data_IF_652661732935
#
_entry.id   IF_652661732935
#
_cell.length_a   1.000
_cell.length_b   1.000
_cell.length_c   1.000
_cell.angle_alpha   90.00
_cell.angle_beta   90.00
_cell.angle_gamma   90.00
#
_symmetry.space_group_name_H-M   'P 1'
#
loop_
_entity.id
_entity.type
_entity.pdbx_description
1 polymer ?
#
# COMPACT_ATOMS: atom_id res chain seq x y z
N UNK A 1 -7.54 -17.11 85.79
CA UNK A 1 -6.37 -17.80 85.84
C UNK A 1 -5.75 -17.64 84.97
N UNK A 2 -4.42 -17.49 84.94
CA UNK A 2 -3.47 -17.36 84.09
C UNK A 2 -3.20 -16.14 83.56
N UNK A 3 -2.40 -15.25 84.13
CA UNK A 3 -0.76 -14.63 83.68
C UNK A 3 -0.69 -14.65 81.94
N UNK A 4 -0.10 -13.50 81.76
CA UNK A 4 0.89 -12.96 82.05
C UNK A 4 1.91 -12.14 80.63
N UNK A 5 1.96 -10.56 80.68
CA UNK A 5 2.52 -9.98 80.02
C UNK A 5 3.76 -10.58 78.95
N UNK A 6 4.17 -9.88 77.53
CA UNK A 6 4.89 -9.27 77.48
C UNK A 6 5.21 -8.10 76.13
N UNK A 7 5.48 -7.14 76.47
CA UNK A 7 5.75 -6.52 75.02
C UNK A 7 7.04 -6.94 74.46
N UNK A 8 7.14 -6.74 73.03
CA UNK A 8 8.86 -6.46 72.53
C UNK A 8 8.66 -5.54 71.61
N UNK A 9 9.49 -5.10 71.38
CA UNK A 9 10.04 -3.43 71.15
C UNK A 9 10.29 -3.55 69.45
N UNK A 10 9.43 -2.23 68.75
CA UNK A 10 9.87 -1.97 67.80
C UNK A 10 11.75 -2.26 67.29
N UNK A 11 11.90 -2.16 66.44
CA UNK A 11 13.21 -1.62 65.94
C UNK A 11 12.92 -1.83 63.84
N UNK A 12 13.11 -1.03 63.34
CA UNK A 12 12.83 -0.55 62.19
C UNK A 12 13.58 -1.43 60.90
N UNK A 13 13.23 -1.70 59.78
CA UNK A 13 13.76 -1.65 58.15
C UNK A 13 12.96 -0.91 57.85
N UNK A 14 13.75 0.51 57.14
CA UNK A 14 13.05 0.82 56.01
C UNK A 14 13.28 -0.32 54.96
N UNK A 15 13.24 -0.95 54.29
CA UNK A 15 13.24 -1.20 53.09
C UNK A 15 12.37 -0.27 52.09
N UNK A 16 13.17 0.42 51.13
CA UNK A 16 12.67 0.95 49.63
C UNK A 16 12.65 0.12 48.85
N UNK A 17 10.69 -0.89 48.59
CA UNK A 17 11.12 -1.41 47.46
C UNK A 17 10.49 -0.37 46.47
N UNK A 18 11.01 0.23 45.44
CA UNK A 18 10.55 0.60 44.44
C UNK A 18 12.46 0.49 43.45
N UNK A 19 12.39 -0.23 42.37
CA UNK A 19 11.69 -0.54 41.50
C UNK A 19 11.64 -1.63 40.46
N UNK A 20 10.22 -2.16 40.18
CA UNK A 20 9.64 -3.07 39.13
C UNK A 20 8.25 -2.64 38.49
N UNK A 21 8.25 -1.59 38.39
CA UNK A 21 7.38 -0.83 37.41
C UNK A 21 8.09 -1.13 35.77
N UNK A 22 8.77 -1.82 35.05
CA UNK A 22 8.82 -2.03 33.66
C UNK A 22 8.64 -3.27 33.47
N UNK A 23 7.32 -3.67 33.47
CA UNK A 23 6.97 -4.47 33.05
C UNK A 23 5.50 -5.08 33.71
N UNK A 24 4.75 -4.25 32.84
CA UNK A 24 3.35 -4.15 32.47
C UNK A 24 2.76 -3.09 31.92
N UNK A 25 3.76 -2.51 31.25
CA UNK A 25 2.46 -1.61 30.12
C UNK A 25 2.43 -2.45 28.81
N UNK A 26 0.82 -2.76 28.62
CA UNK A 26 0.68 -3.44 27.21
C UNK A 26 1.47 -2.79 26.49
N UNK A 27 2.05 -3.77 25.36
CA UNK A 27 2.15 -2.88 23.98
C UNK A 27 0.85 -2.05 23.37
N UNK A 28 1.81 -0.54 23.25
CA UNK A 28 1.09 0.46 22.95
C UNK A 28 0.33 -0.55 21.51
N UNK A 29 -1.20 0.00 21.80
CA UNK A 29 -1.61 -0.25 20.51
C UNK A 29 -1.25 0.01 18.91
N UNK A 30 -1.59 -0.32 17.83
CA UNK A 30 -0.68 -0.02 16.47
C UNK A 30 -1.30 1.61 15.99
N UNK A 31 -2.67 1.86 16.55
CA UNK A 31 -3.31 3.13 16.50
C UNK A 31 -2.41 4.24 17.35
N UNK A 32 -2.40 4.02 18.19
CA UNK A 32 -1.24 4.98 19.05
C UNK A 32 0.08 4.76 18.90
N UNK A 33 1.08 4.28 18.87
CA UNK A 33 1.97 3.87 17.42
C UNK A 33 2.29 4.72 16.47
N UNK A 34 0.87 4.82 15.80
CA UNK A 34 1.67 5.52 14.30
C UNK A 34 1.05 6.86 14.73
N UNK A 35 0.09 7.15 15.64
CA UNK A 35 -0.06 8.31 15.85
C UNK A 35 0.72 9.01 16.78
N UNK A 36 1.67 8.57 17.70
CA UNK A 36 2.64 8.98 17.92
C UNK A 36 3.78 9.27 17.30
N UNK A 37 4.23 8.55 16.23
CA UNK A 37 5.19 8.21 15.07
C UNK A 37 4.75 9.62 14.06
N UNK A 38 3.27 9.71 14.32
CA UNK A 38 3.14 11.47 12.95
C UNK A 38 3.42 12.61 13.86
N UNK A 39 3.09 12.09 15.21
CA UNK A 39 3.36 13.58 16.15
C UNK A 39 5.05 13.55 16.51
N UNK A 40 5.63 12.73 16.50
CA UNK A 40 6.83 12.67 16.34
C UNK A 40 8.54 11.96 15.55
N UNK A 41 8.79 12.75 15.15
CA UNK A 41 9.67 12.64 14.30
C UNK A 41 10.79 12.54 14.71
N UNK A 42 12.05 11.81 14.22
CA UNK A 42 14.22 12.13 14.46
C UNK A 42 14.31 12.87 13.37
N UNK A 43 15.01 14.21 13.82
CA UNK A 43 15.92 14.77 13.24
C UNK A 43 17.40 14.22 13.24
N UNK A 44 18.08 13.63 11.92
CA UNK A 44 19.80 13.39 12.00
C UNK A 44 19.98 14.16 10.84
N UNK A 45 21.41 15.12 11.12
CA UNK A 45 21.82 15.77 9.86
C UNK A 45 21.94 14.61 8.78
N UNK A 46 22.31 15.35 7.39
CA UNK A 46 22.93 14.99 6.68
C UNK A 46 21.79 15.03 5.33
N UNK A 47 21.98 14.37 4.18
CA UNK A 47 21.12 14.66 2.93
C UNK A 47 21.36 12.79 2.47
N UNK A 48 20.38 12.30 2.04
CA UNK A 48 19.93 11.13 1.63
C UNK A 48 19.97 10.95 0.06
N UNK A 49 19.96 10.74 -0.62
CA UNK A 49 20.27 10.04 -2.37
C UNK A 49 18.74 9.64 -2.42
N UNK A 50 17.62 10.06 -2.79
CA UNK A 50 16.84 9.01 -2.86
C UNK A 50 16.01 9.08 -4.18
N UNK A 51 15.39 8.15 -4.59
CA UNK A 51 14.77 7.87 -5.88
C UNK A 51 13.56 7.12 -5.59
N UNK A 52 12.41 7.87 -6.73
CA UNK A 52 11.23 7.94 -6.26
C UNK A 52 10.37 7.22 -7.35
N UNK A 53 9.98 5.88 -7.85
CA UNK A 53 8.90 5.89 -9.24
C UNK A 53 7.98 6.50 -9.14
N UNK A 54 7.31 6.46 -10.65
CA UNK A 54 6.07 7.17 -11.32
C UNK A 54 4.94 7.32 -10.46
N UNK A 55 4.78 6.21 -9.78
CA UNK A 55 3.56 6.00 -8.92
C UNK A 55 3.83 6.85 -7.23
N UNK A 56 4.73 7.28 -7.16
CA UNK A 56 5.25 7.95 -6.28
C UNK A 56 5.64 9.31 -5.99
N UNK A 57 6.44 9.64 -7.42
CA UNK A 57 7.46 10.92 -7.84
C UNK A 57 6.73 12.23 -7.44
N UNK A 58 5.28 12.66 -7.63
CA UNK A 58 4.59 13.87 -7.64
C UNK A 58 4.66 14.32 -6.05
N UNK A 59 4.64 13.57 -5.30
CA UNK A 59 4.90 14.04 -3.33
C UNK A 59 6.26 14.31 -3.31
N UNK A 60 7.32 13.52 -4.25
CA UNK A 60 8.52 13.57 -3.63
C UNK A 60 8.94 14.73 -2.95
N UNK A 61 8.63 16.20 -4.04
CA UNK A 61 9.51 17.55 -3.79
C UNK A 61 8.73 18.11 -2.68
N UNK A 62 7.17 17.87 -2.47
CA UNK A 62 6.88 18.21 -1.60
C UNK A 62 6.92 17.83 -0.17
N UNK A 63 7.33 16.66 -0.09
CA UNK A 63 7.92 15.98 1.04
C UNK A 63 9.36 16.17 1.56
N UNK A 64 10.35 16.74 0.52
CA UNK A 64 11.39 17.07 0.51
C UNK A 64 11.61 18.76 1.29
N UNK A 65 10.43 19.00 0.93
CA UNK A 65 10.53 20.57 1.78
C UNK A 65 9.47 20.30 2.87
N UNK A 66 8.95 19.84 3.31
CA UNK A 66 8.26 19.77 4.57
C UNK A 66 9.36 18.78 5.65
N UNK A 67 9.98 18.02 4.91
CA UNK A 67 11.51 17.51 5.89
C UNK A 67 11.92 18.46 6.17
N UNK A 68 12.78 19.48 5.25
CA UNK A 68 13.58 20.26 5.46
C UNK A 68 13.30 21.48 6.93
N UNK A 69 11.99 21.93 6.14
CA UNK A 69 11.44 22.35 7.26
C UNK A 69 11.03 22.13 9.05
N UNK A 70 10.56 20.79 8.90
CA UNK A 70 9.80 20.31 10.16
C UNK A 70 11.80 19.98 10.79
N UNK A 71 12.83 19.37 9.89
CA UNK A 71 13.94 19.07 10.33
C UNK A 71 15.19 19.79 9.51
N UNK A 72 15.58 21.09 10.51
CA UNK A 72 16.18 22.18 9.68
C UNK A 72 17.68 21.07 9.88
N UNK A 73 18.42 20.93 8.97
CA UNK A 73 19.82 20.29 8.80
C UNK A 73 19.55 18.37 8.26
N UNK A 74 18.55 18.06 8.09
CA UNK A 74 17.91 16.91 7.68
C UNK A 74 17.50 17.15 5.96
N UNK A 75 17.48 16.10 4.87
CA UNK A 75 17.43 16.64 3.41
C UNK A 75 17.32 14.92 2.75
N UNK A 76 16.81 15.42 1.57
CA UNK A 76 16.88 14.31 0.89
C UNK A 76 16.88 14.72 -0.80
N UNK A 77 17.78 14.41 -1.36
CA UNK A 77 18.18 14.62 -2.88
C UNK A 77 17.86 13.73 -3.37
N UNK A 78 16.65 13.92 -4.86
CA UNK A 78 16.23 13.41 -6.20
C UNK A 78 17.45 12.99 -7.12
N UNK A 79 17.55 11.57 -7.07
CA UNK A 79 18.28 11.27 -8.06
C UNK A 79 17.84 9.98 -8.69
N UNK A 80 19.34 9.77 -9.44
CA UNK A 80 18.68 8.05 -10.44
C UNK A 80 18.98 7.19 -9.74
N UNK A 81 17.81 6.14 -9.90
CA UNK A 81 17.81 4.85 -8.82
C UNK A 81 19.04 3.99 -8.54
N UNK A 82 19.58 3.92 -9.65
CA UNK A 82 21.15 3.56 -9.70
C UNK A 82 22.41 4.33 -8.57
N UNK A 83 21.96 5.56 -7.87
CA UNK A 83 22.40 6.44 -6.95
C UNK A 83 21.51 6.70 -5.93
N UNK A 84 21.00 5.98 -5.72
CA UNK A 84 20.02 5.89 -4.61
C UNK A 84 20.41 5.59 -3.35
N UNK A 85 20.18 5.70 -2.20
CA UNK A 85 20.55 4.87 -0.99
C UNK A 85 18.65 5.15 -0.05
N UNK A 86 17.88 6.15 -0.75
CA UNK A 86 16.17 5.72 -0.71
C UNK A 86 15.68 5.34 -1.58
N UNK A 87 14.56 4.41 -1.86
CA UNK A 87 14.07 3.90 -3.21
C UNK A 87 12.68 3.74 -2.83
N UNK A 88 11.80 4.66 -3.45
CA UNK A 88 10.06 4.38 -2.97
C UNK A 88 9.55 3.80 -4.46
N UNK A 89 9.31 2.54 -4.38
CA UNK A 89 9.11 1.99 -6.07
C UNK A 89 8.28 0.54 -5.32
N UNK A 90 7.19 0.43 -6.52
CA UNK A 90 6.45 -0.77 -6.23
C UNK A 90 7.36 -2.34 -7.01
N UNK A 91 8.58 -1.73 -8.28
CA UNK A 91 9.17 -2.36 -8.99
C UNK A 91 10.59 -3.07 -7.69
N UNK A 92 10.77 -4.36 -7.62
CA UNK A 92 11.12 -4.89 -6.32
C UNK A 92 12.77 -5.14 -7.44
N UNK A 93 12.74 -4.34 -8.44
CA UNK A 93 14.31 -4.56 -8.54
C UNK A 93 14.86 -3.24 -8.93
N UNK A 94 13.86 -1.98 -8.38
CA UNK A 94 14.49 -0.77 -8.25
C UNK A 94 15.73 -0.54 -7.63
N UNK A 95 16.61 0.03 -7.47
CA UNK A 95 17.79 0.53 -6.33
C UNK A 95 19.23 0.17 -7.01
N UNK A 96 19.87 0.40 -6.24
CA UNK A 96 21.50 0.05 -6.81
C UNK A 96 22.04 -1.03 -5.84
N UNK A 97 22.63 -2.03 -6.56
CA UNK A 97 22.94 -3.05 -6.22
C UNK A 97 21.98 -4.14 -6.04
N UNK A 98 21.94 -5.44 -5.39
CA UNK A 98 21.56 -6.46 -5.29
C UNK A 98 20.71 -6.95 -4.07
N UNK A 99 21.00 -5.88 -3.35
CA UNK A 99 20.00 -6.08 -1.68
C UNK A 99 19.88 -4.91 -0.73
N UNK A 100 18.60 -4.22 -0.70
CA UNK A 100 18.39 -3.61 0.33
C UNK A 100 18.41 -3.80 1.66
N UNK A 101 19.12 -3.16 2.94
CA UNK A 101 19.21 -3.43 3.98
C UNK A 101 18.32 -3.71 4.84
N UNK A 102 17.10 -2.41 4.79
CA UNK A 102 16.08 -2.56 5.06
C UNK A 102 15.11 -2.16 3.94
N UNK A 103 13.31 -2.82 4.65
CA UNK A 103 12.37 -2.58 3.07
C UNK A 103 11.08 -2.67 3.63
N UNK A 104 10.52 -1.90 3.30
CA UNK A 104 9.46 -1.90 4.19
C UNK A 104 7.65 -1.17 3.37
N UNK A 105 6.93 -1.87 3.36
CA UNK A 105 5.26 -1.29 2.42
C UNK A 105 5.54 0.73 2.75
N UNK A 106 5.61 0.88 1.94
CA UNK A 106 5.07 2.28 1.63
C UNK A 106 3.79 2.77 1.39
N UNK A 107 3.38 2.38 0.25
CA UNK A 107 2.09 2.40 -0.03
C UNK A 107 1.11 1.19 -0.89
N UNK A 108 -0.03 1.62 -0.82
CA UNK A 108 -0.62 0.49 -1.71
C UNK A 108 -0.86 0.95 -3.06
N UNK A 109 -0.66 -0.22 -3.81
CA UNK A 109 -0.96 0.11 -5.52
C UNK A 109 -1.82 -1.08 -5.90
N UNK A 110 -2.47 -0.72 -6.57
CA UNK A 110 -3.51 -1.40 -7.77
C UNK A 110 -2.72 -1.94 -9.09
N UNK A 111 -3.39 -3.04 -9.44
CA UNK A 111 -3.86 -3.46 -11.20
C UNK A 111 -5.25 -3.57 -11.62
N UNK A 112 -5.46 -2.64 -12.07
CA UNK A 112 -6.75 -1.68 -12.98
C UNK A 112 -7.15 -2.30 -14.34
N UNK A 113 -8.16 -2.93 -14.43
CA UNK A 113 -8.67 -3.14 -16.01
C UNK A 113 -8.97 -1.94 -16.29
N UNK A 114 -8.82 -1.56 -17.50
CA UNK A 114 -9.47 -0.40 -17.90
C UNK A 114 -10.21 -0.86 -19.57
N UNK A 115 -11.26 0.12 -19.73
CA UNK A 115 -11.76 0.11 -20.77
C UNK A 115 -12.01 1.28 -21.46
N UNK A 116 -11.50 1.77 -23.04
CA UNK A 116 -11.84 2.39 -23.42
C UNK A 116 -12.72 2.87 -24.59
N UNK A 117 -13.19 3.67 -23.71
CA UNK A 117 -14.82 4.04 -24.09
C UNK A 117 -14.88 5.68 -24.17
N UNK A 118 -15.33 6.09 -25.68
CA UNK A 118 -15.75 7.55 -26.11
C UNK A 118 -17.23 7.62 -25.41
N UNK A 119 -18.11 6.71 -25.08
CA UNK A 119 -19.33 6.70 -24.08
C UNK A 119 -18.76 7.02 -22.77
N UNK A 120 -18.05 6.85 -22.22
CA UNK A 120 -17.93 6.66 -20.88
C UNK A 120 -18.10 5.66 -19.93
N UNK A 121 -18.64 4.65 -20.61
CA UNK A 121 -18.85 3.40 -20.43
C UNK A 121 -17.72 2.55 -19.75
N UNK A 122 -18.55 2.09 -18.40
CA UNK A 122 -17.34 0.72 -17.36
C UNK A 122 -18.04 -0.35 -18.10
N UNK A 123 -17.67 -1.47 -17.01
CA UNK A 123 -17.72 -2.86 -16.76
C UNK A 123 -17.76 -3.59 -15.85
N UNK A 124 -18.15 -4.01 -15.37
CA UNK A 124 -18.40 -5.49 -14.42
C UNK A 124 -17.47 -6.75 -14.91
N UNK A 125 -16.33 -7.03 -14.44
CA UNK A 125 -16.01 -8.43 -14.73
C UNK A 125 -15.74 -9.39 -13.37
N UNK A 126 -16.27 -10.43 -13.79
CA UNK A 126 -15.81 -11.83 -12.82
C UNK A 126 -14.52 -12.53 -13.07
N UNK A 127 -13.98 -13.20 -12.34
CA UNK A 127 -13.24 -13.90 -12.85
C UNK A 127 -12.51 -14.54 -14.13
N UNK A 128 -14.10 -15.40 -14.64
CA UNK A 128 -14.40 -16.30 -15.57
C UNK A 128 -14.39 -14.99 -16.81
N UNK A 129 -14.77 -14.28 -16.68
CA UNK A 129 -14.57 -12.65 -17.75
C UNK A 129 -13.04 -12.20 -17.96
N UNK A 130 -12.25 -12.20 -16.79
CA UNK A 130 -11.04 -11.51 -16.80
C UNK A 130 -10.38 -12.89 -17.60
N UNK A 131 -10.46 -13.77 -17.39
CA UNK A 131 -9.95 -15.16 -18.01
C UNK A 131 -9.95 -15.15 -19.32
N UNK A 132 -11.34 -15.31 -19.92
CA UNK A 132 -11.48 -15.10 -21.70
C UNK A 132 -11.17 -14.21 -21.91
N UNK A 133 -11.14 -12.62 -21.11
CA UNK A 133 -10.77 -11.82 -22.13
C UNK A 133 -9.10 -11.89 -22.30
N UNK A 134 -8.48 -12.13 -21.42
CA UNK A 134 -6.92 -12.31 -21.83
C UNK A 134 -6.34 -13.07 -22.51
N UNK A 135 -6.76 -14.73 -22.24
CA UNK A 135 -6.95 -15.77 -23.53
C UNK A 135 -7.64 -15.46 -24.43
N UNK A 136 -8.04 -14.54 -24.97
CA UNK A 136 -8.90 -14.51 -26.14
C UNK A 136 -10.19 -15.32 -26.47
N UNK A 137 -10.43 -16.02 -25.94
CA UNK A 137 -11.57 -16.99 -25.95
C UNK A 137 -13.26 -16.28 -26.22
N UNK A 138 -12.74 -14.63 -25.55
CA UNK A 138 -13.73 -13.63 -25.25
C UNK A 138 -13.06 -12.51 -26.29
N UNK A 139 -13.77 -12.26 -27.43
CA UNK A 139 -13.14 -11.35 -28.42
C UNK A 139 -14.34 -10.22 -28.74
N UNK A 140 -15.50 -10.21 -28.29
CA UNK A 140 -16.71 -9.18 -28.26
C UNK A 140 -17.47 -8.77 -26.84
N UNK A 141 -17.91 -7.82 -26.90
CA UNK A 141 -18.25 -7.29 -25.88
C UNK A 141 -20.18 -7.54 -25.54
N UNK A 142 -20.58 -8.19 -26.49
CA UNK A 142 -21.84 -9.20 -26.41
C UNK A 142 -21.71 -10.59 -26.31
N UNK A 143 -20.26 -10.44 -25.45
CA UNK A 143 -19.98 -12.16 -25.12
C UNK A 143 -20.99 -13.05 -24.28
N UNK A 144 -20.97 -13.67 -23.67
CA UNK A 144 -22.75 -14.03 -22.40
C UNK A 144 -21.75 -14.13 -21.51
N UNK A 145 -21.07 -14.41 -21.13
CA UNK A 145 -20.20 -14.10 -19.64
C UNK A 145 -19.93 -12.43 -19.59
N UNK A 146 -19.30 -12.14 -20.38
CA UNK A 146 -20.06 -10.45 -20.40
C UNK A 146 -21.03 -9.81 -19.53
N UNK A 147 -22.39 -10.59 -20.64
CA UNK A 147 -23.52 -9.88 -21.07
C UNK A 147 -23.89 -10.51 -19.12
N UNK A 148 -24.04 -11.67 -18.39
CA UNK A 148 -23.68 -12.26 -17.23
C UNK A 148 -23.47 -11.22 -15.92
N UNK A 149 -22.37 -10.76 -16.39
CA UNK A 149 -21.59 -10.11 -15.22
C UNK A 149 -22.18 -8.45 -14.98
N UNK A 150 -22.83 -8.08 -16.41
CA UNK A 150 -23.04 -6.92 -16.54
C UNK A 150 -25.11 -6.77 -17.00
N UNK A 151 -25.54 -7.85 -16.02
CA UNK A 151 -27.32 -7.30 -15.69
C UNK A 151 -28.00 -7.65 -17.02
N UNK A 152 -27.37 -8.59 -18.24
CA UNK A 152 -27.69 -8.81 -18.85
C UNK A 152 -27.79 -7.81 -20.56
N UNK A 153 -27.08 -7.09 -20.25
CA UNK A 153 -26.40 -5.96 -20.93
C UNK A 153 -25.13 -5.53 -21.80
N UNK A 154 -25.02 -5.70 -22.31
CA UNK A 154 -23.31 -5.42 -23.05
C UNK A 154 -23.03 -3.82 -22.63
N UNK A 155 -21.72 -3.42 -21.79
CA UNK A 155 -21.53 -2.47 -21.47
C UNK A 155 -21.00 -1.67 -22.65
N UNK A 156 -20.22 -1.86 -24.25
CA UNK A 156 -20.40 -1.33 -25.11
C UNK A 156 -20.69 -2.31 -26.60
N UNK A 157 -20.42 -1.73 -27.63
CA UNK A 157 -21.20 -2.74 -28.75
C UNK A 157 -19.54 -3.09 -29.29
N UNK A 158 -19.40 -4.05 -30.33
CA UNK A 158 -18.29 -4.48 -31.58
C UNK A 158 -17.31 -5.54 -30.99
N UNK A 159 -16.04 -5.28 -31.49
CA UNK A 159 -15.54 -6.47 -31.20
C UNK A 159 -14.74 -5.84 -29.78
N UNK A 160 -14.17 -6.81 -29.04
CA UNK A 160 -13.18 -6.51 -28.00
C UNK A 160 -11.93 -7.04 -28.06
N UNK A 161 -10.90 -5.84 -27.95
CA UNK A 161 -9.57 -6.26 -27.99
C UNK A 161 -8.45 -6.16 -27.16
N UNK A 162 -8.11 -7.09 -26.24
CA UNK A 162 -7.05 -6.97 -24.88
C UNK A 162 -5.88 -6.89 -25.38
N UNK A 163 -5.18 -5.48 -25.05
CA UNK A 163 -3.78 -5.04 -25.07
C UNK A 163 -2.74 -5.39 -23.83
N UNK A 164 -2.37 -6.57 -24.05
CA UNK A 164 -1.37 -7.21 -23.16
C UNK A 164 -0.34 -6.91 -22.54
N UNK A 165 0.47 -5.46 -22.64
CA UNK A 165 1.30 -5.08 -22.10
C UNK A 165 0.80 -4.64 -20.83
N UNK A 166 1.54 -4.98 -19.60
CA UNK A 166 1.27 -4.65 -18.56
C UNK A 166 2.52 -4.57 -17.31
N UNK A 167 2.42 -4.67 -16.21
CA UNK A 167 3.73 -4.45 -15.43
C UNK A 167 3.60 -5.74 -14.45
N UNK A 168 4.80 -5.87 -13.84
CA UNK A 168 5.37 -7.18 -13.72
C UNK A 168 4.21 -7.45 -12.27
N UNK A 169 4.24 -6.69 -11.17
CA UNK A 169 3.51 -6.83 -9.82
C UNK A 169 2.36 -6.62 -9.73
N UNK A 170 2.01 -5.87 -10.89
CA UNK A 170 0.32 -6.16 -10.75
C UNK A 170 -0.21 -7.56 -11.30
N UNK A 171 0.66 -7.78 -12.56
CA UNK A 171 0.22 -9.23 -12.98
C UNK A 171 0.48 -10.08 -11.78
N UNK A 172 1.07 -10.31 -10.67
CA UNK A 172 1.28 -10.98 -9.62
C UNK A 172 0.34 -10.76 -8.56
N UNK A 173 -0.23 -9.53 -8.24
CA UNK A 173 -1.37 -9.34 -7.66
C UNK A 173 -2.60 -10.00 -8.19
N UNK A 174 -2.45 -9.76 -9.81
CA UNK A 174 -4.08 -10.56 -10.24
C UNK A 174 -3.69 -11.80 -10.58
N UNK A 175 -2.85 -12.57 -10.47
CA UNK A 175 -2.65 -14.28 -10.27
C UNK A 175 -2.95 -14.67 -9.22
N UNK A 176 -2.61 -13.65 -7.54
CA UNK A 176 -3.24 -14.33 -6.47
C UNK A 176 -4.88 -14.06 -6.30
N UNK A 177 -5.51 -12.54 -6.88
CA UNK A 177 -6.72 -12.82 -6.39
C UNK A 177 -7.36 -13.49 -7.55
N UNK A 178 -6.76 -14.44 -8.30
CA UNK A 178 -7.46 -15.07 -9.31
C UNK A 178 -7.19 -16.58 -9.18
N UNK A 179 -6.52 -16.79 -8.51
CA UNK A 179 -6.50 -18.20 -8.00
C UNK A 179 -7.17 -18.35 -6.62
N UNK A 180 -7.21 -17.06 -5.78
CA UNK A 180 -8.47 -17.09 -4.80
C UNK A 180 -9.84 -17.66 -5.13
N UNK A 181 -10.02 -16.74 -6.09
CA UNK A 181 -11.45 -16.69 -6.63
C UNK A 181 -12.55 -17.54 -8.08
N UNK A 182 -11.66 -18.04 -8.49
CA UNK A 182 -11.40 -18.82 -9.73
C UNK A 182 -11.18 -20.60 -9.25
N UNK A 183 -10.47 -20.45 -8.13
CA UNK A 183 -9.93 -21.82 -7.51
C UNK A 183 -8.67 -22.40 -8.62
N UNK A 184 -7.77 -21.78 -9.29
CA UNK A 184 -7.16 -22.49 -10.24
C UNK A 184 -6.27 -21.45 -10.90
N UNK A 185 -4.60 -21.36 -11.29
CA UNK A 185 -3.72 -20.32 -11.95
C UNK A 185 -4.92 -20.21 -12.86
N UNK A 186 -4.06 -18.69 -12.71
CA UNK A 186 -4.55 -17.38 -14.56
C UNK A 186 -3.58 -17.74 -15.73
N UNK A 187 -4.39 -18.06 -16.58
CA UNK A 187 -3.62 -18.80 -18.46
C UNK A 187 -3.45 -17.69 -18.79
N UNK A 188 -2.17 -17.30 -18.48
CA UNK A 188 -1.99 -16.02 -20.07
C UNK A 188 -0.67 -15.60 -20.32
N UNK A 189 -0.46 -15.02 -21.78
CA UNK A 189 0.45 -14.59 -22.22
C UNK A 189 0.32 -12.96 -22.09
N UNK A 190 1.09 -12.52 -21.04
CA UNK A 190 0.73 -11.34 -20.73
C UNK A 190 2.58 -10.79 -21.20
N UNK A 191 2.77 -9.55 -21.76
CA UNK A 191 3.65 -8.64 -22.14
C UNK A 191 4.01 -7.89 -20.65
N UNK A 192 4.63 -8.45 -19.66
CA UNK A 192 4.80 -8.41 -18.62
C UNK A 192 6.06 -7.66 -18.61
N UNK A 193 6.14 -6.22 -18.07
CA UNK A 193 7.60 -5.52 -18.10
C UNK A 193 7.58 -5.18 -16.16
N UNK A 194 9.21 -5.15 -16.15
CA UNK A 194 9.31 -4.33 -14.99
C UNK A 194 8.61 -2.95 -14.66
N UNK A 195 8.39 -2.16 -15.88
CA UNK A 195 7.87 -1.06 -15.62
C UNK A 195 7.07 -0.56 -16.85
N UNK A 196 6.01 0.31 -16.48
CA UNK A 196 5.42 0.72 -17.75
C UNK A 196 4.89 2.09 -17.59
N UNK A 197 4.24 2.46 -18.32
CA UNK A 197 4.26 4.39 -18.54
C UNK A 197 2.80 4.68 -19.32
N UNK A 198 2.46 5.76 -18.80
CA UNK A 198 1.14 6.13 -19.79
C UNK A 198 1.49 6.43 -21.28
N UNK A 199 2.56 6.41 -21.89
CA UNK A 199 2.78 5.99 -23.42
C UNK A 199 2.50 5.15 -23.92
N UNK A 200 2.56 3.76 -23.02
CA UNK A 200 2.33 2.32 -22.88
C UNK A 200 0.63 2.50 -23.79
N UNK A 201 0.03 3.13 -22.77
CA UNK A 201 -1.44 3.33 -22.81
C UNK A 201 -2.23 4.74 -23.55
N UNK A 202 -1.01 5.66 -24.13
CA UNK A 202 -1.97 6.89 -24.24
C UNK A 202 -2.72 6.69 -25.35
N UNK A 203 -2.50 5.60 -26.54
CA UNK A 203 -2.93 5.12 -27.41
C UNK A 203 -4.51 4.04 -27.60
N UNK A 204 -4.54 3.66 -26.54
CA UNK A 204 -5.45 2.32 -26.42
C UNK A 204 -6.68 2.64 -27.52
N UNK A 205 -7.08 1.34 -28.52
CA UNK A 205 -7.90 1.46 -29.06
C UNK A 205 -9.72 1.42 -28.50
N UNK A 206 -10.45 2.48 -29.18
CA UNK A 206 -11.53 2.01 -28.62
C UNK A 206 -12.28 0.54 -28.71
N UNK A 207 -13.00 0.47 -27.49
CA UNK A 207 -13.58 -0.54 -27.00
C UNK A 207 -12.92 -1.38 -26.70
N UNK A 208 -11.18 -1.51 -26.69
CA UNK A 208 -10.34 -1.96 -25.97
C UNK A 208 -10.25 -2.10 -24.24
N UNK A 209 -9.64 -3.46 -24.02
CA UNK A 209 -9.56 -3.75 -22.68
C UNK A 209 -7.92 -3.31 -22.45
N UNK A 210 -7.23 -2.95 -21.12
CA UNK A 210 -5.92 -2.77 -20.97
C UNK A 210 -6.23 -3.71 -19.46
N UNK A 211 -4.59 -3.98 -18.91
CA UNK A 211 -4.41 -3.90 -17.27
C UNK A 211 -3.44 -3.60 -17.39
N UNK A 212 -3.50 -2.19 -16.06
CA UNK A 212 -2.47 -1.46 -16.11
C UNK A 212 -2.30 -1.00 -14.19
N UNK A 213 -1.32 -0.95 -14.10
CA UNK A 213 -0.84 0.00 -12.69
C UNK A 213 -1.81 0.89 -12.40
N UNK A 214 -2.79 1.28 -11.40
CA UNK A 214 -3.45 2.27 -10.99
C UNK A 214 -3.15 3.72 -10.57
N UNK A 215 -2.09 3.95 -10.32
CA UNK A 215 -1.63 5.43 -10.63
C UNK A 215 -1.59 5.94 -12.43
N UNK A 216 -0.83 4.39 -12.96
CA UNK A 216 -0.81 4.63 -14.46
C UNK A 216 -1.78 4.93 -15.04
N UNK A 217 -3.11 4.70 -14.28
CA UNK A 217 -4.33 4.88 -15.04
C UNK A 217 -5.23 6.11 -14.40
N UNK A 218 -4.33 6.73 -13.51
CA UNK A 218 -4.77 7.75 -12.86
C UNK A 218 -4.29 8.70 -14.06
N UNK A 219 -3.31 8.67 -14.16
CA UNK A 219 -2.26 9.53 -15.21
C UNK A 219 -3.27 9.80 -16.78
N UNK A 220 -3.15 8.41 -16.57
CA UNK A 220 -3.81 8.61 -18.48
C UNK A 220 -5.17 8.97 -18.46
N UNK A 221 -5.85 9.00 -17.15
CA UNK A 221 -7.39 9.82 -17.80
C UNK A 221 -7.31 11.22 -17.56
N UNK A 222 -6.40 11.55 -17.27
CA UNK A 222 -5.18 13.08 -17.44
C UNK A 222 -4.95 13.38 -18.86
N UNK A 223 -4.65 12.47 -19.44
CA UNK A 223 -4.08 12.55 -20.87
C UNK A 223 -4.55 12.05 -21.89
N UNK A 224 -5.02 11.19 -21.91
CA UNK A 224 -6.07 10.50 -22.65
C UNK A 224 -6.73 10.62 -23.73
N UNK A 225 -7.10 10.92 -25.13
CA UNK A 225 -7.94 11.82 -25.84
C UNK A 225 -9.22 10.98 -25.62
N UNK A 226 -9.17 9.67 -25.23
CA UNK A 226 -10.43 8.73 -24.95
C UNK A 226 -10.57 8.40 -23.63
N UNK A 227 -11.15 8.81 -22.90
CA UNK A 227 -10.93 8.74 -21.39
C UNK A 227 -11.31 7.31 -21.03
N UNK A 228 -10.08 6.82 -20.22
CA UNK A 228 -10.63 5.19 -20.19
C UNK A 228 -11.16 5.03 -18.59
N UNK A 229 -12.05 3.93 -18.54
CA UNK A 229 -13.09 4.15 -17.74
C UNK A 229 -12.56 2.70 -16.78
N UNK A 230 -12.65 2.57 -15.79
CA UNK A 230 -12.38 1.58 -14.84
C UNK A 230 -13.20 0.62 -14.72
N UNK A 231 -12.97 -0.77 -14.96
CA UNK A 231 -14.00 -2.37 -15.01
C UNK A 231 -13.87 -2.47 -12.89
N UNK A 232 -14.75 -2.73 -13.01
CA UNK A 232 -15.40 -3.47 -11.59
C UNK A 232 -15.08 -4.65 -11.57
N UNK A 233 -14.71 -4.93 -10.12
CA UNK A 233 -14.28 -6.61 -10.21
C UNK A 233 -15.34 -7.47 -9.57
N UNK A 234 -15.99 -8.11 -10.21
CA UNK A 234 -17.17 -9.03 -9.69
C UNK A 234 -17.26 -10.67 -9.04
N UNK A 235 -16.92 -10.04 -7.61
CA UNK A 235 -16.39 -11.35 -7.20
C UNK A 235 -17.73 -11.95 -6.36
N UNK A 236 -19.00 -11.25 -5.72
CA UNK A 236 -19.58 -11.14 -4.65
C UNK A 236 -20.65 -10.51 -4.97
N UNK A 237 -21.50 -11.09 -6.06
CA UNK A 237 -22.44 -10.03 -6.71
C UNK A 237 -23.95 -10.15 -5.85
N UNK A 238 -24.25 -11.05 -4.83
CA UNK A 238 -25.01 -11.03 -3.91
C UNK A 238 -24.87 -9.96 -2.70
N UNK A 239 -23.72 -9.89 -2.17
CA UNK A 239 -23.38 -8.76 -1.47
C UNK A 239 -22.72 -7.64 -2.09
N UNK A 240 -22.56 -7.49 -3.22
CA UNK A 240 -21.86 -6.40 -3.92
C UNK A 240 -22.48 -6.52 -5.80
N UNK A 241 -23.33 -5.85 -5.93
CA UNK A 241 -23.73 -6.30 -7.00
C UNK A 241 -23.52 -5.42 -8.21
N UNK A 242 -22.99 -4.31 -8.05
CA UNK A 242 -21.81 -3.21 -8.56
C UNK A 242 -20.18 -3.53 -8.44
N UNK A 243 -20.23 -4.87 -8.04
CA UNK A 243 -18.63 -5.02 -8.24
C UNK A 243 -18.03 -4.08 -6.69
N UNK A 244 -16.41 -4.64 -6.73
CA UNK A 244 -15.39 -3.81 -5.71
C UNK A 244 -15.13 -2.50 -7.34
N UNK A 245 -14.79 -1.83 -6.41
CA UNK A 245 -14.65 -0.34 -7.82
C UNK A 245 -12.95 0.26 -7.46
N UNK A 246 -12.03 0.04 -8.45
CA UNK A 246 -10.63 0.16 -8.20
C UNK A 246 -10.46 1.55 -7.86
N UNK A 247 -11.54 2.44 -6.83
CA UNK A 247 -10.93 3.34 -6.19
C UNK A 247 -10.33 3.47 -4.61
N UNK A 248 -9.45 4.53 -4.01
CA UNK A 248 -9.06 4.55 -2.89
C UNK A 248 -9.47 3.86 -1.86
N UNK A 249 -10.43 4.06 -1.26
CA UNK A 249 -11.74 3.79 -0.23
C UNK A 249 -11.84 2.15 -0.26
N UNK A 250 -11.73 1.44 -1.51
CA UNK A 250 -12.13 -0.03 -1.97
C UNK A 250 -10.90 -0.59 -1.94
N UNK A 251 -9.53 0.02 -2.28
CA UNK A 251 -8.11 -0.31 -2.16
C UNK A 251 -8.10 -0.47 -1.01
N UNK A 252 -7.97 0.54 0.47
CA UNK A 252 -7.91 0.81 1.65
C UNK A 252 -8.68 -0.43 2.12
N UNK A 253 -9.37 -0.48 1.99
CA UNK A 253 -10.29 -1.98 2.17
C UNK A 253 -10.00 -3.20 2.19
N UNK A 254 -9.24 -3.28 0.86
CA UNK A 254 -8.59 -4.57 0.69
C UNK A 254 -7.29 -4.72 1.18
N UNK A 255 -6.83 -3.38 1.50
CA UNK A 255 -5.06 -3.66 2.20
C UNK A 255 -5.41 -3.90 3.37
N UNK A 256 -6.66 -3.62 4.08
CA UNK A 256 -6.95 -3.50 5.72
C UNK A 256 -6.72 -5.50 6.11
N UNK A 257 -6.56 -5.71 4.96
CA UNK A 257 -6.67 -7.61 4.93
C UNK A 257 -5.10 -8.06 4.57
N UNK A 258 -4.29 -7.65 4.56
CA UNK A 258 -2.67 -7.38 4.64
C UNK A 258 -1.99 -8.14 5.96
N UNK A 259 -1.40 -9.24 5.45
CA UNK A 259 -0.72 -9.59 7.11
C UNK A 259 0.69 -9.62 6.35
N UNK A 260 1.26 -9.22 7.49
CA UNK A 260 2.96 -8.57 7.54
C UNK A 260 3.96 -9.78 7.56
N UNK A 261 4.43 -10.39 6.94
CA UNK A 261 5.22 -10.90 7.70
C UNK A 261 6.96 -10.45 7.54
N UNK A 262 7.92 -10.57 8.15
CA UNK A 262 9.26 -10.07 9.03
C UNK A 262 10.47 -10.66 8.24
N UNK A 263 11.10 -10.43 7.89
CA UNK A 263 12.84 -11.14 7.90
C UNK A 263 14.14 -9.60 8.85
N UNK A 264 14.96 -10.25 8.39
CA UNK A 264 15.77 -9.19 9.21
C UNK A 264 15.99 -8.17 8.47
N UNK A 265 15.56 -8.22 7.29
CA UNK A 265 15.84 -6.95 6.25
C UNK A 265 14.60 -6.58 5.41
N UNK A 266 14.00 -6.88 5.45
CA UNK A 266 12.76 -6.68 5.18
C UNK A 266 11.02 -6.63 5.85
N UNK A 267 9.94 -6.62 5.76
CA UNK A 267 8.64 -6.47 6.12
C UNK A 267 7.74 -6.54 4.75
N UNK A 268 7.36 -7.74 4.73
CA UNK A 268 6.35 -8.30 3.26
C UNK A 268 5.07 -8.05 3.48
N UNK A 269 3.72 -8.30 2.82
CA UNK A 269 2.88 -8.12 2.66
C UNK A 269 1.98 -9.11 2.05
N UNK A 270 0.84 -9.86 2.48
CA UNK A 270 0.18 -10.64 1.66
C UNK A 270 -1.24 -10.40 2.26
N UNK A 271 -1.81 -10.63 1.14
CA UNK A 271 -3.59 -10.63 1.65
C UNK A 271 -4.02 -11.95 2.62
N UNK A 272 -4.85 -11.64 3.18
CA UNK A 272 -5.32 -12.49 3.83
C UNK A 272 -6.73 -12.30 3.56
N UNK A 273 -7.64 -13.03 2.39
CA UNK A 273 -8.67 -12.88 2.42
C UNK A 273 -9.75 -13.35 3.06
N UNK A 274 -8.94 -13.87 4.60
CA UNK A 274 -10.13 -14.37 5.35
C UNK A 274 -10.27 -13.94 6.09
N UNK A 275 -9.60 -12.19 6.21
CA UNK A 275 -8.96 -11.50 7.57
C UNK A 275 -10.29 -10.75 7.50
N UNK A 276 -10.90 -9.74 8.69
CA UNK A 276 -12.09 -8.97 8.55
C UNK A 276 -11.77 -7.50 8.02
N UNK A 277 -12.61 -7.19 7.24
CA UNK A 277 -12.31 -5.66 6.58
C UNK A 277 -12.60 -5.21 7.24
N UNK A 278 -11.68 -3.74 7.59
CA UNK A 278 -11.87 -2.87 8.29
C UNK A 278 -12.14 -1.63 7.17
N UNK A 279 -13.50 -0.99 7.73
CA UNK A 279 -13.64 0.67 7.16
C UNK A 279 -12.86 1.19 6.91
N UNK A 280 -12.48 1.90 5.98
CA UNK A 280 -11.52 3.26 5.88
C UNK A 280 -12.00 4.43 6.90
N UNK A 281 -11.03 5.20 7.19
CA UNK A 281 -11.17 6.62 8.22
C UNK A 281 -12.70 7.59 7.21
N UNK A 282 -13.38 7.28 8.45
CA UNK A 282 -14.84 8.34 7.85
C UNK A 282 -16.04 7.08 7.35
N UNK A 283 -15.80 6.13 7.19
CA UNK A 283 -16.89 5.18 6.80
C UNK A 283 -17.46 4.16 7.80
N UNK A 284 -18.71 3.87 8.23
CA UNK A 284 -19.27 3.08 9.02
C UNK A 284 -19.05 1.25 8.32
N UNK A 285 -19.20 1.14 7.41
CA UNK A 285 -19.23 -0.02 6.79
C UNK A 285 -17.75 0.35 5.93
N UNK A 286 -17.28 -1.24 5.89
CA UNK A 286 -16.29 -1.44 4.43
C UNK A 286 -16.98 -1.81 3.38
N UNK A 287 -16.50 -0.68 2.23
CA UNK A 287 -17.15 -1.16 0.78
C UNK A 287 -16.60 -2.05 0.08
N UNK A 288 -16.81 -2.79 -1.15
CA UNK A 288 -16.45 -3.88 -1.87
C UNK A 288 -15.11 -4.10 -1.87
N UNK A 289 -14.04 -4.92 -1.16
CA UNK A 289 -12.81 -4.75 -1.14
C UNK A 289 -12.48 -4.66 -2.79
N UNK A 290 -11.38 -3.91 -3.06
CA UNK A 290 -10.57 -4.20 -4.20
C UNK A 290 -9.04 -4.76 -4.46
N UNK A 291 -9.35 -5.95 -4.24
CA UNK A 291 -8.18 -6.89 -4.02
C UNK A 291 -7.27 -7.35 -4.91
N UNK A 292 -7.03 -6.87 -6.00
CA UNK A 292 -5.73 -6.90 -7.24
C UNK A 292 -4.99 -5.56 -6.60
N UNK A 293 -4.24 -5.81 -5.49
CA UNK A 293 -3.64 -4.87 -4.76
C UNK A 293 -2.27 -5.60 -4.93
N UNK A 294 -1.13 -4.85 -4.72
CA UNK A 294 0.52 -4.83 -4.50
C UNK A 294 1.14 -3.32 -3.71
N UNK A 295 2.02 -4.02 -2.86
CA UNK A 295 2.91 -2.68 -2.18
C UNK A 295 3.37 -2.38 -3.02
N UNK A 296 3.44 -0.50 -2.69
CA UNK A 296 4.95 0.20 -2.96
C UNK A 296 6.33 -0.06 -1.69
N UNK A 297 7.49 -0.19 -2.52
CA UNK A 297 7.89 -0.49 -1.30
C UNK A 297 9.13 1.09 -0.56
N UNK A 298 9.51 0.82 0.41
CA UNK A 298 10.30 2.17 0.70
C UNK A 298 11.59 1.34 1.35
N UNK A 299 12.44 1.47 0.41
CA UNK A 299 13.80 0.42 0.26
C UNK A 299 14.95 1.35 0.86
N UNK A 300 16.24 0.73 1.30
CA UNK A 300 16.86 1.63 2.02
C UNK A 300 18.76 0.54 1.51
N UNK A 301 19.39 1.06 0.63
CA UNK A 301 20.45 0.46 -0.02
C UNK A 301 21.75 0.96 0.87
N UNK A 302 22.77 0.22 -0.02
CA UNK A 302 24.10 1.04 0.56
C UNK A 302 24.46 0.52 2.10
N UNK A 303 25.47 1.57 2.51
CA UNK A 303 25.67 1.44 4.37
C UNK A 303 24.47 1.86 5.12
N UNK A 304 24.03 1.01 6.39
CA UNK A 304 23.24 1.23 6.90
C UNK A 304 22.76 2.34 7.99
N UNK A 305 22.72 3.64 7.52
CA UNK A 305 22.68 4.85 8.36
C UNK A 305 21.79 5.33 9.30
N UNK A 306 22.02 6.01 10.46
CA UNK A 306 20.66 6.62 11.11
C UNK A 306 20.05 7.59 10.35
N UNK A 307 20.85 8.38 9.27
CA UNK A 307 20.18 9.48 8.08
C UNK A 307 19.03 8.91 7.76
N UNK A 308 19.29 8.00 6.49
CA UNK A 308 18.47 6.90 5.87
C UNK A 308 17.46 6.54 6.31
N UNK A 309 17.19 5.73 7.80
CA UNK A 309 16.57 5.33 8.50
C UNK A 309 15.88 6.42 8.91
N UNK A 310 16.17 7.36 9.73
CA UNK A 310 15.08 8.53 9.75
C UNK A 310 14.66 9.06 9.04
N UNK A 311 14.77 9.55 7.73
CA UNK A 311 14.09 9.95 6.36
C UNK A 311 12.91 9.10 5.94
N UNK A 312 13.44 7.63 5.83
CA UNK A 312 12.09 6.33 5.49
C UNK A 312 11.26 6.69 6.67
N UNK A 313 11.84 7.07 8.07
CA UNK A 313 10.58 7.00 9.07
C UNK A 313 9.80 8.18 8.71
N UNK A 314 10.42 9.62 8.63
CA UNK A 314 9.28 10.80 7.94
C UNK A 314 8.57 10.40 7.31
N UNK A 315 8.89 9.84 5.89
CA UNK A 315 8.25 9.38 4.69
C UNK A 315 7.29 8.70 5.16
N UNK A 316 7.28 8.04 6.11
CA UNK A 316 5.88 6.85 6.85
C UNK A 316 4.80 7.67 7.39
N UNK A 317 4.98 8.82 7.36
CA UNK A 317 3.69 10.00 8.17
C UNK A 317 2.92 10.27 7.15
N UNK A 318 2.50 9.27 6.59
CA UNK A 318 1.45 9.84 5.02
C UNK A 318 0.22 10.65 5.41
N UNK A 319 -0.17 10.04 6.43
CA UNK A 319 -1.86 10.49 6.44
C UNK A 319 -1.49 12.14 7.48
N UNK A 320 -0.35 12.61 8.02
CA UNK A 320 -0.01 13.99 8.20
C UNK A 320 0.73 14.49 7.28
N UNK A 321 1.01 13.63 6.06
CA UNK A 321 1.67 14.79 4.71
C UNK A 321 0.70 15.22 3.43
N UNK A 322 -0.32 14.52 3.55
CA UNK A 322 -1.01 14.43 2.44
C UNK A 322 -0.57 14.28 0.59
N UNK A 323 0.60 13.63 0.95
CA UNK A 323 1.37 13.61 -0.32
C UNK A 323 0.90 12.49 -1.61
N UNK A 324 0.57 11.46 -0.92
CA UNK A 324 -0.19 10.43 -1.11
C UNK A 324 -1.04 11.00 -2.84
N UNK A 325 -0.94 10.65 -3.96
CA UNK A 325 -2.19 11.31 -4.58
C UNK A 325 -2.63 10.36 -5.77
N UNK A 326 -1.74 9.52 -6.18
CA UNK A 326 -1.46 8.30 -6.88
C UNK A 326 -2.00 7.06 -6.30
N UNK A 327 -1.59 6.95 -5.22
CA UNK A 327 -1.61 5.19 -4.30
C UNK A 327 -2.35 5.42 -3.05
N UNK A 328 -3.00 3.96 -2.52
CA UNK A 328 -3.32 4.46 -1.50
C UNK A 328 -2.76 4.57 -0.13
N UNK A 329 -3.02 4.76 1.31
CA UNK A 329 -2.16 4.97 1.87
C UNK A 329 -1.99 3.66 2.56
N UNK A 330 -0.92 3.12 3.60
CA UNK A 330 -1.03 1.85 4.16
C UNK A 330 -2.08 1.76 5.42
N UNK A 331 -2.74 0.30 5.57
CA UNK A 331 -3.53 0.33 6.94
C UNK A 331 -2.21 0.71 7.90
N UNK A 332 -2.89 1.08 9.06
CA UNK A 332 -2.61 1.50 10.16
C UNK A 332 -1.93 0.52 10.83
N UNK A 333 -2.44 -0.96 10.84
CA UNK A 333 -1.58 -2.34 11.62
C UNK A 333 -0.30 -2.39 10.68
N UNK A 334 0.13 -2.20 9.36
CA UNK A 334 1.51 -2.47 8.92
C UNK A 334 2.02 -1.30 8.94
N UNK A 335 1.09 0.10 8.89
CA UNK A 335 2.36 1.44 9.09
C UNK A 335 3.10 1.05 10.33
N UNK A 336 2.03 0.65 11.18
CA UNK A 336 2.79 0.74 12.67
C UNK A 336 3.44 -0.20 12.64
N UNK A 337 4.13 -1.39 12.09
CA UNK A 337 5.27 -2.63 11.85
C UNK A 337 6.18 -2.11 10.93
N UNK A 338 5.82 -1.28 9.85
CA UNK A 338 6.78 -0.35 9.15
C UNK A 338 7.85 0.45 9.16
N UNK A 339 6.70 1.31 10.74
CA UNK A 339 7.49 2.16 11.49
C UNK A 339 8.42 1.56 12.22
N UNK A 340 8.06 0.74 13.10
CA UNK A 340 8.70 0.02 13.89
C UNK A 340 10.04 -0.63 13.65
N UNK A 341 9.50 -1.49 12.09
CA UNK A 341 11.14 -1.79 11.65
C UNK A 341 12.08 -0.51 11.46
N UNK A 342 11.63 0.26 10.49
CA UNK A 342 12.48 0.99 10.20
C UNK A 342 13.38 1.92 11.09
N UNK A 343 12.72 2.02 12.43
CA UNK A 343 13.37 3.05 13.37
C UNK A 343 14.54 2.03 14.10
N UNK A 344 14.83 1.50 13.54
CA UNK A 344 15.87 0.36 14.05
C UNK A 344 17.52 1.13 14.53
N UNK A 345 17.78 1.71 16.03
CA UNK A 345 18.94 2.25 16.21
C UNK A 345 18.59 3.53 16.33
N UNK A 346 16.93 3.96 15.79
CA UNK A 346 16.60 5.96 15.73
C UNK A 346 16.23 6.01 17.60
N UNK A 347 16.44 6.82 18.26
CA UNK A 347 15.89 6.96 19.33
C UNK A 347 14.46 6.68 19.52
N UNK A 348 14.07 6.27 20.52
CA UNK A 348 12.56 6.22 20.88
C UNK A 348 11.75 7.45 21.09
N UNK A 349 10.81 7.83 20.37
CA UNK A 349 10.27 8.91 20.34
C UNK A 349 9.09 8.84 22.17
N UNK A 350 9.56 10.56 22.09
CA UNK A 350 8.84 10.61 23.14
C UNK A 350 7.52 11.52 22.87
N UNK A 351 6.69 11.37 24.04
CA UNK A 351 5.05 12.35 23.69
C UNK A 351 6.05 13.51 23.61
N UNK A 352 5.18 14.66 23.65
CA UNK A 352 5.33 15.80 23.66
C UNK A 352 4.83 16.29 25.12
N UNK A 353 5.38 17.08 25.49
CA UNK A 353 4.44 17.41 27.31
C UNK A 353 3.57 18.06 27.12
N UNK A 354 2.59 17.41 27.61
CA UNK A 354 0.85 18.34 27.77
C UNK A 354 0.94 19.55 27.59
N UNK A 355 0.38 20.35 26.56
CA UNK A 355 0.55 22.46 26.94
C UNK A 355 -0.57 22.57 28.19
N UNK A 356 -0.36 22.38 28.93
CA UNK A 356 -1.32 22.97 29.55
C UNK A 356 -2.16 24.13 29.36
#
# INVERSE_FOLDING_TARGET
>A
MKKSYKSVKAVAALLLIAPLLTACDPPMPPEALAALAEASFTCVEGDVPAFFSEEVAEGAPFLAENLTMNCPGMSYTLVDQTQAQLVASSNSQAGPGDFAYASVPYAVESGVFVITSAAGASALFSPATIQGIIDGSITSWNDPSILADNAGQAPLEGPLTFVPVTQLDAVAALKVWYKQYAGKDLNADLDARASVSVADYENLPEGSVAFVPGAVFTALSNVAMVTPMPANLLVDAEKYPFGATPDMMSIQTASSQWKVTKTETALTVAIDFMAKLVPPVGFDEAPAPYQIIYPVYLSLHGEDTLGARATARYLLRQDSQGSLTLVASLPVTVRAEALAFISKGLPTPTAAPATE
#
